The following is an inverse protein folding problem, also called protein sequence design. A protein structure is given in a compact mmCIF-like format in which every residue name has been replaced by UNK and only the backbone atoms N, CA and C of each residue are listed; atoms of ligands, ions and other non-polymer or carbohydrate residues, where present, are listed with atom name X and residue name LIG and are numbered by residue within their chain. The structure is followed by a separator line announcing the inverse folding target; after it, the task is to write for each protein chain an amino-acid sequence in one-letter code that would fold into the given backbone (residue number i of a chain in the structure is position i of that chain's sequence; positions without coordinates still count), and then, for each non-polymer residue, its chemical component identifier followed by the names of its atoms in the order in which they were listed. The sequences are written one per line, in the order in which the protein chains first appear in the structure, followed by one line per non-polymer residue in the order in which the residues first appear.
data_IF_647032017007
#
_entry.id   IF_647032017007
#
_cell.length_a   1.000
_cell.length_b   1.000
_cell.length_c   1.000
_cell.angle_alpha   90.00
_cell.angle_beta   90.00
_cell.angle_gamma   90.00
#
_symmetry.space_group_name_H-M   'P 1'
#
loop_
_entity.id
_entity.type
_entity.pdbx_description
1 polymer ?
#
# COMPACT_ATOMS: atom_id res chain seq x y z
N UNK A 1 -9.88 18.11 -5.02
CA UNK A 1 -9.98 17.39 -4.01
C UNK A 1 -9.04 17.33 -2.81
N UNK A 2 -9.66 17.33 -1.71
CA UNK A 2 -8.37 17.31 -0.33
C UNK A 2 -8.61 16.36 0.40
N UNK A 3 -7.61 15.77 0.76
CA UNK A 3 -7.51 14.68 1.74
C UNK A 3 -7.18 15.09 2.90
N UNK A 4 -7.25 14.40 4.21
CA UNK A 4 -7.57 14.82 5.67
C UNK A 4 -6.97 13.64 6.35
N UNK A 5 -5.91 14.42 7.38
CA UNK A 5 -5.50 13.49 8.12
C UNK A 5 -5.80 13.68 9.72
N UNK A 6 -5.75 12.44 10.71
CA UNK A 6 -5.89 12.60 11.75
C UNK A 6 -4.58 12.28 12.43
N UNK A 7 -3.95 12.59 12.88
CA UNK A 7 -2.88 12.44 13.53
C UNK A 7 -3.13 11.62 15.25
N UNK A 8 -2.75 11.16 15.51
CA UNK A 8 -3.17 10.24 17.19
C UNK A 8 -2.16 9.55 17.83
N UNK A 9 -1.06 9.86 18.00
CA UNK A 9 0.27 9.67 17.96
C UNK A 9 1.50 11.22 17.43
N UNK A 10 1.73 11.31 18.55
CA UNK A 10 2.82 12.60 18.51
C UNK A 10 3.81 12.99 18.05
N UNK A 11 4.08 11.46 17.08
CA UNK A 11 5.33 11.61 16.74
C UNK A 11 4.60 11.52 15.27
N UNK A 12 3.67 11.32 14.71
CA UNK A 12 3.00 11.23 13.66
C UNK A 12 3.52 12.92 12.28
N UNK A 13 3.94 11.90 11.19
CA UNK A 13 4.69 12.98 9.99
C UNK A 13 3.14 12.38 8.86
N UNK A 14 2.49 13.85 8.93
CA UNK A 14 1.46 13.67 7.52
C UNK A 14 2.26 13.42 6.58
N UNK A 15 1.91 12.72 5.23
CA UNK A 15 2.41 12.33 3.81
C UNK A 15 2.69 13.53 3.21
N UNK A 16 3.56 12.92 2.69
CA UNK A 16 4.14 14.69 1.75
C UNK A 16 4.50 13.22 -0.05
N UNK A 17 4.19 14.24 -0.83
CA UNK A 17 5.02 14.37 -1.92
C UNK A 17 6.34 14.83 -1.98
N UNK A 18 7.31 14.31 -2.45
CA UNK A 18 8.51 14.25 -2.81
C UNK A 18 8.71 15.08 -3.77
N UNK A 19 8.26 15.00 -4.95
CA UNK A 19 8.37 16.17 -6.23
C UNK A 19 6.98 16.03 -6.28
N UNK A 20 6.50 17.71 -7.21
CA UNK A 20 5.39 17.94 -7.78
C UNK A 20 5.19 16.62 -9.08
N UNK A 21 3.60 16.05 -9.54
CA UNK A 21 3.71 14.89 -9.59
C UNK A 21 3.83 13.91 -9.87
N UNK A 22 4.32 13.97 -8.35
CA UNK A 22 4.49 12.49 -7.58
C UNK A 22 3.28 11.52 -7.90
N UNK A 23 3.17 10.53 -7.89
CA UNK A 23 1.60 9.55 -7.99
C UNK A 23 1.46 9.46 -6.45
N UNK A 24 3.13 8.73 -5.47
CA UNK A 24 2.96 8.00 -4.21
C UNK A 24 3.23 9.21 -3.65
N UNK A 25 2.29 9.04 -1.83
CA UNK A 25 3.31 9.99 -0.62
C UNK A 25 3.79 9.54 -0.11
N UNK A 26 4.88 9.51 0.74
CA UNK A 26 5.86 9.06 1.27
C UNK A 26 4.90 8.89 2.60
N UNK A 27 4.68 8.00 3.51
CA UNK A 27 4.44 7.45 4.65
C UNK A 27 5.71 7.41 5.71
N UNK A 28 5.87 7.70 6.97
CA UNK A 28 6.78 7.57 8.13
C UNK A 28 6.20 6.72 9.09
N UNK A 29 7.16 5.71 9.61
CA UNK A 29 7.13 5.08 10.94
C UNK A 29 7.30 5.95 12.16
N UNK A 30 6.05 5.55 13.04
CA UNK A 30 6.64 6.05 14.97
C UNK A 30 7.14 5.14 15.45
N UNK A 31 7.56 3.86 15.45
CA UNK A 31 7.81 2.64 15.24
C UNK A 31 9.36 2.95 15.45
N UNK A 32 10.12 2.08 16.16
CA UNK A 32 11.39 1.31 16.24
C UNK A 32 11.33 0.18 16.57
N UNK A 33 11.56 -0.86 15.56
CA UNK A 33 11.73 -2.05 15.20
C UNK A 33 12.67 -3.02 14.59
N UNK A 34 12.60 -4.76 14.61
CA UNK A 34 13.90 -4.90 13.61
C UNK A 34 13.25 -5.73 13.08
N UNK A 35 12.85 -5.95 11.69
CA UNK A 35 12.25 -7.14 11.13
C UNK A 35 13.40 -8.02 10.47
N UNK A 36 13.39 -9.01 11.19
CA UNK A 36 14.62 -10.57 10.60
C UNK A 36 14.44 -11.02 9.40
N UNK A 37 14.81 -11.62 8.41
CA UNK A 37 14.87 -12.44 7.48
C UNK A 37 13.53 -13.17 7.22
N UNK A 38 12.82 -13.19 6.48
CA UNK A 38 11.64 -14.26 6.37
C UNK A 38 10.57 -13.68 7.25
N UNK A 39 10.69 -12.41 7.78
CA UNK A 39 9.63 -12.22 8.89
C UNK A 39 8.78 -10.53 8.35
N UNK A 40 7.71 -10.68 9.07
CA UNK A 40 7.31 -9.61 8.88
C UNK A 40 6.44 -8.94 10.32
N UNK A 41 6.19 -7.78 10.30
CA UNK A 41 5.84 -6.62 11.48
C UNK A 41 4.87 -5.80 10.85
N UNK A 42 3.96 -5.50 11.52
CA UNK A 42 2.79 -4.16 11.52
C UNK A 42 3.71 -2.73 12.07
N UNK A 43 3.84 -1.75 10.89
CA UNK A 43 4.27 -0.88 11.43
C UNK A 43 3.25 0.70 11.15
N UNK A 44 3.11 1.38 12.65
CA UNK A 44 2.88 2.16 12.79
C UNK A 44 3.06 3.44 12.07
N UNK A 45 1.91 4.52 11.79
CA UNK A 45 2.16 5.91 10.84
C UNK A 45 1.87 6.67 11.52
N UNK A 46 0.82 6.76 13.24
CA UNK A 46 -0.01 7.19 14.02
C UNK A 46 -0.71 8.21 13.33
N UNK A 47 -1.25 7.92 12.13
CA UNK A 47 -2.27 8.83 11.29
C UNK A 47 -3.44 7.53 10.83
N UNK A 48 -4.57 8.37 10.97
CA UNK A 48 -5.45 7.92 10.42
C UNK A 48 -6.44 9.21 9.18
N UNK A 49 -6.44 8.58 7.88
CA UNK A 49 -6.66 9.07 6.85
C UNK A 49 -8.39 8.99 6.92
N UNK A 50 -8.83 9.86 6.30
CA UNK A 50 -10.16 10.43 5.97
C UNK A 50 -10.44 10.39 4.44
N UNK A 51 -10.97 9.58 3.59
CA UNK A 51 -10.96 9.40 2.45
C UNK A 51 -12.08 9.69 1.94
N UNK A 52 -12.09 10.59 0.54
CA UNK A 52 -13.83 10.80 0.44
C UNK A 52 -14.31 9.44 -0.34
N UNK A 53 -15.52 9.23 -0.27
CA UNK A 53 -16.36 8.59 -0.65
C UNK A 53 -16.12 8.65 -2.31
N UNK A 54 -15.87 6.76 -3.29
CA UNK A 54 -15.24 6.86 -4.30
C UNK A 54 -14.08 6.92 -4.58
N UNK A 55 -13.35 6.86 -3.84
CA UNK A 55 -11.67 6.99 -3.64
C UNK A 55 -11.10 5.66 -2.78
N UNK A 56 -9.86 5.46 -3.52
CA UNK A 56 -9.37 4.29 -2.31
C UNK A 56 -7.79 5.12 -2.36
N UNK A 57 -7.50 4.33 -0.90
CA UNK A 57 -5.31 4.56 -0.83
C UNK A 57 -5.10 3.36 -1.29
N UNK A 58 -3.87 3.59 -2.18
CA UNK A 58 -3.05 2.08 -2.11
C UNK A 58 -2.08 2.18 -1.21
N UNK A 59 -1.27 1.43 -0.25
CA UNK A 59 -0.01 1.33 0.38
C UNK A 59 0.46 0.27 -0.71
N UNK A 60 1.80 0.75 -1.13
CA UNK A 60 2.85 0.09 -2.06
C UNK A 60 4.32 0.25 -1.32
N UNK A 61 4.64 -0.40 -1.76
CA UNK A 61 6.08 -0.49 -1.53
C UNK A 61 7.30 0.57 -2.03
N UNK A 62 8.41 1.05 -1.57
CA UNK A 62 9.52 1.98 -2.06
C UNK A 62 10.67 1.25 -2.21
N UNK A 63 10.43 1.62 -3.77
CA UNK A 63 11.40 0.48 -4.59
C UNK A 63 13.03 0.32 -4.63
N UNK A 64 13.31 1.94 -3.71
CA UNK A 64 14.57 1.30 -3.13
C UNK A 64 15.02 1.08 -1.51
N UNK A 65 13.80 0.21 -0.79
CA UNK A 65 13.90 -0.52 0.49
C UNK A 65 13.64 -1.71 -0.86
N UNK A 66 12.75 -1.88 -1.64
CA UNK A 66 12.99 -3.60 -2.03
C UNK A 66 14.12 -3.97 -2.84
N UNK A 67 14.59 -2.79 -3.17
CA UNK A 67 16.23 -3.36 -4.16
C UNK A 67 17.37 -3.55 -3.33
N UNK A 68 17.26 -2.63 -2.14
CA UNK A 68 18.59 -2.28 -1.40
C UNK A 68 18.47 -3.78 -0.39
N UNK A 69 17.29 -3.49 0.42
CA UNK A 69 17.18 -4.76 1.58
C UNK A 69 15.82 -5.56 1.30
N UNK A 70 15.48 -6.29 0.50
CA UNK A 70 14.94 -6.86 0.17
C UNK A 70 13.17 -6.81 0.83
N UNK A 71 12.85 -5.35 1.35
CA UNK A 71 12.00 -5.39 1.98
C UNK A 71 10.54 -4.41 1.30
N UNK A 72 9.29 -5.51 1.31
CA UNK A 72 8.51 -4.77 0.91
C UNK A 72 7.17 -4.39 1.75
N UNK A 73 5.85 -4.45 1.39
CA UNK A 73 4.91 -4.53 1.56
C UNK A 73 3.90 -5.46 1.86
N UNK A 74 3.99 -6.26 2.43
CA UNK A 74 2.97 -7.93 2.04
C UNK A 74 1.74 -8.11 1.17
N UNK A 75 1.19 -7.45 1.60
CA UNK A 75 -0.39 -7.20 1.03
C UNK A 75 -0.42 -6.01 -0.08
N UNK A 76 0.83 -5.87 -0.84
CA UNK A 76 0.61 -4.93 -2.05
C UNK A 76 -0.09 -5.16 -2.91
N UNK A 77 -1.15 -4.25 -3.43
CA UNK A 77 -1.15 -3.02 -3.18
C UNK A 77 -2.52 -2.76 -2.10
N UNK A 78 -1.59 -2.66 -0.77
CA UNK A 78 -2.85 -2.61 0.18
C UNK A 78 -4.19 -1.59 0.10
N UNK A 79 -5.21 -1.94 0.56
CA UNK A 79 -6.42 -0.85 -0.08
C UNK A 79 -6.49 -0.50 1.63
N UNK A 80 -6.86 0.89 1.40
CA UNK A 80 -7.66 1.32 2.48
C UNK A 80 -8.91 1.68 1.95
N UNK A 81 -10.24 1.65 2.08
CA UNK A 81 -11.69 2.12 1.50
C UNK A 81 -11.71 3.60 2.21
N UNK A 82 -12.86 4.29 1.85
CA UNK A 82 -13.53 5.40 2.12
C UNK A 82 -13.71 5.28 3.39
N UNK A 83 -14.34 4.27 4.06
CA UNK A 83 -15.04 4.23 4.79
C UNK A 83 -14.16 3.95 6.28
N UNK A 84 -12.76 3.68 6.17
CA UNK A 84 -12.12 2.88 6.92
C UNK A 84 -11.65 3.74 8.00
N UNK A 85 -11.34 3.77 9.35
CA UNK A 85 -11.13 4.85 10.25
C UNK A 85 -10.13 4.50 11.28
N UNK A 86 -9.81 3.21 11.10
CA UNK A 86 -8.65 2.98 11.83
C UNK A 86 -7.16 3.70 11.59
N UNK A 87 -6.12 3.27 12.47
CA UNK A 87 -4.89 3.49 12.44
C UNK A 87 -4.28 3.22 10.92
N UNK A 88 -4.10 3.79 9.62
CA UNK A 88 -2.86 3.50 8.79
C UNK A 88 -1.28 2.87 9.29
N UNK A 89 -1.66 1.26 8.84
CA UNK A 89 -0.38 0.83 9.16
C UNK A 89 -0.06 -0.13 8.19
N UNK A 90 1.04 -0.36 8.35
CA UNK A 90 2.19 -0.72 7.02
C UNK A 90 2.46 -2.09 7.68
N UNK A 91 2.05 -3.23 6.43
CA UNK A 91 2.73 -4.68 6.86
C UNK A 91 4.13 -4.61 6.04
N UNK A 92 5.26 -4.89 6.65
CA UNK A 92 6.54 -5.06 5.97
C UNK A 92 6.97 -6.51 6.03
N UNK A 93 7.27 -6.99 4.89
CA UNK A 93 8.10 -7.81 4.78
C UNK A 93 9.64 -8.01 4.66
N UNK A 94 10.33 -8.42 5.13
CA UNK A 94 11.88 -9.05 4.55
C UNK A 94 12.09 -9.92 4.34
N UNK A 95 12.38 -9.74 3.01
CA UNK A 95 12.86 -10.91 1.86
C UNK A 95 14.41 -10.84 1.64
N UNK A 96 15.40 -9.83 2.31
CA UNK A 96 16.21 -10.04 2.41
C UNK A 96 16.98 -11.08 3.27
N UNK A 97 18.48 -11.04 3.26
CA UNK A 97 19.26 -11.62 4.01
C UNK A 97 20.15 -11.38 5.40
N UNK A 98 19.50 -9.88 6.03
CA UNK A 98 19.79 -9.39 6.79
C UNK A 98 18.62 -8.58 7.83
N UNK A 99 19.00 -8.34 9.22
CA UNK A 99 17.45 -7.70 9.83
C UNK A 99 17.66 -6.19 9.12
N UNK A 100 16.41 -5.89 8.71
CA UNK A 100 15.74 -4.24 8.47
C UNK A 100 15.25 -3.81 9.64
N UNK A 101 16.02 -2.77 9.89
CA UNK A 101 16.06 -1.90 11.63
C UNK A 101 15.12 -0.47 10.69
N UNK A 102 13.86 -0.51 11.65
CA UNK A 102 12.97 0.51 11.01
C UNK A 102 12.80 1.71 12.01
N UNK A 103 13.34 2.75 11.80
CA UNK A 103 13.22 3.95 13.17
C UNK A 103 12.23 4.65 12.73
N UNK A 104 12.14 4.89 14.02
CA UNK A 104 10.69 6.37 14.14
C UNK A 104 11.55 7.92 12.99
N UNK A 105 10.30 7.89 12.04
CA UNK A 105 10.85 8.87 11.09
C UNK A 105 11.32 7.94 9.82
N UNK A 106 11.24 7.34 9.69
CA UNK A 106 12.03 6.38 8.50
C UNK A 106 10.36 6.14 7.51
N UNK A 107 10.89 6.91 6.18
CA UNK A 107 10.21 6.61 5.13
C UNK A 107 9.57 4.95 4.80
N UNK A 108 8.54 4.51 5.15
CA UNK A 108 8.82 2.48 4.81
C UNK A 108 7.54 2.35 4.00
N UNK A 109 6.86 3.45 3.38
CA UNK A 109 5.69 2.92 2.40
C UNK A 109 5.45 4.45 1.36
N UNK A 110 4.89 4.32 0.40
CA UNK A 110 4.13 5.23 -0.37
C UNK A 110 2.82 5.02 -0.02
N UNK A 111 1.70 6.07 -0.48
CA UNK A 111 0.54 5.85 -0.66
C UNK A 111 -0.22 6.51 -2.19
N UNK A 112 -0.94 5.87 -2.91
CA UNK A 112 -1.42 6.51 -4.09
C UNK A 112 -2.51 6.53 -3.88
N UNK A 113 -3.41 7.47 -4.26
CA UNK A 113 -4.78 7.63 -4.32
C UNK A 113 -5.39 7.58 -5.87
N UNK A 114 -6.29 6.90 -5.57
CA UNK A 114 -7.36 6.18 -6.90
C UNK A 114 -8.70 6.26 -6.89
N UNK A 115 -9.13 6.25 -8.09
CA UNK A 115 -10.50 6.34 -7.69
C UNK A 115 -11.02 4.81 -7.82
N UNK A 116 -12.38 4.64 -7.39
CA UNK A 116 -12.79 3.21 -7.10
C UNK A 116 -14.18 3.08 -8.50
N UNK A 117 -14.41 2.07 -8.99
CA UNK A 117 -15.49 1.77 -9.60
C UNK A 117 -15.72 0.35 -8.89
N UNK A 118 -17.56 0.78 -8.13
CA UNK A 118 -18.09 -0.22 -7.71
C UNK A 118 -19.35 -0.82 -9.02
N UNK A 119 -18.87 -1.48 -9.85
CA UNK A 119 -20.07 -2.13 -10.72
C UNK A 119 -21.02 -3.27 -10.02
N UNK A 120 -22.09 -3.11 -10.53
CA UNK A 120 -23.96 -4.11 -10.11
C UNK A 120 -22.82 -5.76 -10.29
N UNK A 121 -23.19 -6.64 -9.31
CA UNK A 121 -22.88 -7.95 -9.92
C UNK A 121 -23.63 -8.63 -10.10
N UNK A 122 -23.85 -9.42 -11.03
CA UNK A 122 -24.92 -10.45 -11.34
C UNK A 122 -23.87 -11.61 -12.02
N UNK A 123 -24.96 -12.66 -11.45
CA UNK A 123 -25.34 -13.78 -11.98
C UNK A 123 -25.36 -14.36 -13.61
N UNK A 124 -24.96 -15.15 -14.00
CA UNK A 124 -24.81 -15.51 -15.48
C UNK A 124 -24.67 -16.60 -15.72
N UNK A 125 -25.50 -17.57 -16.67
CA UNK A 125 -25.33 -18.35 -17.15
C UNK A 125 -24.61 -18.61 -18.58
N UNK A 126 -24.57 -16.91 -19.04
CA UNK A 126 -24.43 -16.77 -20.49
C UNK A 126 -22.62 -16.40 -20.61
N UNK A 127 -22.23 -17.11 -21.62
CA UNK A 127 -20.88 -16.63 -21.73
C UNK A 127 -20.51 -16.60 -22.86
N UNK A 128 -20.38 -15.04 -23.63
CA UNK A 128 -20.02 -15.00 -25.10
C UNK A 128 -18.21 -15.41 -25.28
N UNK A 129 -18.57 -15.46 -27.04
CA UNK A 129 -17.28 -15.79 -27.16
C UNK A 129 -16.07 -15.07 -27.98
N UNK A 130 -14.88 -15.18 -27.94
CA UNK A 130 -14.00 -14.40 -27.81
C UNK A 130 -12.62 -14.87 -28.41
N UNK A 131 -12.05 -13.87 -29.33
CA UNK A 131 -11.02 -14.25 -30.25
C UNK A 131 -9.76 -15.16 -29.18
N UNK A 132 -9.54 -15.22 -27.97
CA UNK A 132 -8.97 -15.59 -26.88
C UNK A 132 -9.17 -16.56 -26.24
N UNK A 133 -10.72 -16.54 -25.82
CA UNK A 133 -11.67 -17.93 -25.12
C UNK A 133 -10.50 -18.10 -23.82
N UNK A 134 -10.83 -18.63 -23.81
CA UNK A 134 -9.88 -19.63 -22.15
C UNK A 134 -8.68 -19.00 -22.02
N UNK A 135 -8.14 -18.87 -22.97
CA UNK A 135 -6.27 -18.59 -23.29
C UNK A 135 -5.62 -17.58 -22.12
N UNK A 136 -4.97 -18.51 -20.87
CA UNK A 136 -4.79 -17.66 -19.83
C UNK A 136 -2.92 -18.12 -19.42
N UNK A 137 -2.54 -18.06 -18.46
CA UNK A 137 -0.97 -19.08 -17.70
C UNK A 137 -0.03 -18.96 -19.06
N UNK A 138 0.15 -17.73 -19.78
CA UNK A 138 0.84 -17.88 -20.76
C UNK A 138 0.53 -18.07 -22.15
N UNK A 139 -0.63 -18.02 -22.32
CA UNK A 139 -1.14 -19.16 -23.41
C UNK A 139 -0.76 -18.49 -24.63
N UNK A 140 -0.32 -17.38 -24.51
CA UNK A 140 0.71 -16.22 -25.94
C UNK A 140 2.04 -16.73 -26.26
N UNK A 141 2.40 -17.55 -25.34
CA UNK A 141 3.85 -17.77 -25.58
C UNK A 141 4.79 -17.30 -24.77
N UNK A 142 6.09 -17.61 -24.36
CA UNK A 142 6.91 -17.39 -23.36
C UNK A 142 7.84 -15.75 -24.25
#
# INVERSE_FOLDING_TARGET
MTLRFRKIHPDAVLPSYAHPSDAGMDVRSVDDLAIAPGKRALVHTGLVMLLPPMYEAQVRPRSGLALKSGVTVLNTPGTIDSGYRGEVGVILANFGEADFQVKKGDKIAQIVIAPVTQPTIEETDCIDETDRGTGGFGSTGA
#
